data_IF_778551732590
#
_entry.id   IF_778551732590
#
_cell.length_a   1.000
_cell.length_b   1.000
_cell.length_c   1.000
_cell.angle_alpha   90.00
_cell.angle_beta   90.00
_cell.angle_gamma   90.00
#
_symmetry.space_group_name_H-M   'P 1'
#
loop_
_entity.id
_entity.type
_entity.pdbx_description
1 polymer ?
#
# COMPACT_ATOMS: atom_id res chain seq x y z
N UNK A 1 -55.37 -38.09 11.16
CA UNK A 1 -55.77 -37.40 9.83
C UNK A 1 -57.13 -36.70 10.04
N UNK A 2 -56.94 -35.21 10.20
CA UNK A 2 -56.08 -34.37 8.95
C UNK A 2 -55.40 -33.31 9.65
N UNK A 3 -54.19 -33.23 9.05
CA UNK A 3 -52.85 -32.81 9.59
C UNK A 3 -52.71 -30.80 9.85
N UNK A 4 -52.37 -30.41 10.86
CA UNK A 4 -52.43 -29.46 11.34
C UNK A 4 -51.11 -28.78 10.61
N UNK A 5 -52.00 -27.77 9.81
CA UNK A 5 -50.94 -26.55 9.30
C UNK A 5 -50.22 -25.37 10.30
N UNK A 6 -49.02 -25.70 10.53
CA UNK A 6 -48.13 -25.02 11.69
C UNK A 6 -47.37 -23.92 10.85
N UNK A 7 -47.87 -22.69 11.33
CA UNK A 7 -47.39 -21.36 11.04
C UNK A 7 -45.70 -21.15 11.46
N UNK A 8 -44.75 -21.11 10.54
CA UNK A 8 -43.69 -20.30 11.15
C UNK A 8 -43.04 -19.08 10.78
N UNK A 9 -42.83 -18.21 11.37
CA UNK A 9 -42.74 -17.07 11.39
C UNK A 9 -41.04 -17.18 10.50
N UNK A 10 -40.97 -15.84 10.41
CA UNK A 10 -39.11 -15.85 9.59
C UNK A 10 -38.26 -15.39 10.81
N UNK A 11 -37.14 -15.92 10.45
CA UNK A 11 -35.85 -15.66 11.54
C UNK A 11 -35.47 -14.76 10.77
N UNK A 12 -35.13 -13.69 12.05
CA UNK A 12 -34.35 -12.55 11.63
C UNK A 12 -33.27 -12.86 12.56
N UNK A 13 -32.06 -12.73 11.58
CA UNK A 13 -30.61 -12.60 11.28
C UNK A 13 -30.20 -11.27 11.56
N UNK A 14 -29.73 -11.03 12.89
CA UNK A 14 -29.13 -9.97 13.43
C UNK A 14 -28.11 -10.44 12.50
N UNK A 15 -27.04 -9.61 11.94
CA UNK A 15 -25.67 -9.94 12.01
C UNK A 15 -24.97 -8.63 12.71
N UNK A 16 -24.55 -9.34 13.80
CA UNK A 16 -23.38 -8.79 14.84
C UNK A 16 -22.20 -8.17 13.25
N UNK A 17 -22.09 -6.99 13.58
CA UNK A 17 -20.63 -6.31 12.75
C UNK A 17 -19.58 -6.48 13.74
N UNK A 18 -18.72 -8.22 13.17
CA UNK A 18 -17.60 -7.57 13.90
C UNK A 18 -16.29 -6.73 14.01
N UNK A 19 -16.26 -6.28 15.06
CA UNK A 19 -14.87 -5.31 15.46
C UNK A 19 -13.42 -5.26 14.69
N UNK A 20 -13.31 -5.23 13.30
CA UNK A 20 -12.22 -4.96 13.29
C UNK A 20 -11.15 -4.30 14.07
N UNK A 21 -10.22 -5.00 14.09
CA UNK A 21 -8.90 -4.62 15.84
C UNK A 21 -8.43 -3.70 14.55
N UNK A 22 -7.66 -2.73 15.92
CA UNK A 22 -6.61 -1.78 14.92
C UNK A 22 -5.55 -2.26 14.14
N UNK A 23 -5.22 -1.81 13.27
CA UNK A 23 -4.26 -2.46 12.54
C UNK A 23 -3.09 -1.41 13.56
N UNK A 24 -2.14 -2.58 14.08
CA UNK A 24 -0.82 -1.96 14.82
C UNK A 24 -0.17 -0.85 13.91
N UNK A 25 0.12 0.35 14.13
CA UNK A 25 0.61 1.66 13.55
C UNK A 25 1.77 1.10 14.16
N UNK A 26 2.70 1.29 12.38
CA UNK A 26 3.65 1.43 12.42
C UNK A 26 4.22 2.50 13.72
N UNK A 27 5.75 2.51 13.94
CA UNK A 27 6.32 3.58 14.75
C UNK A 27 5.93 5.17 13.66
N UNK A 28 5.53 5.67 14.99
CA UNK A 28 4.93 7.42 14.59
C UNK A 28 5.87 7.98 13.29
N UNK A 29 5.10 8.49 12.35
CA UNK A 29 5.39 9.16 11.35
C UNK A 29 6.34 10.69 12.05
N UNK A 30 7.07 10.73 11.03
CA UNK A 30 7.66 12.32 11.63
C UNK A 30 6.93 13.54 11.19
N UNK A 31 6.59 14.47 11.44
CA UNK A 31 5.83 15.83 11.46
C UNK A 31 6.13 15.92 9.22
N UNK A 32 5.40 16.51 9.58
CA UNK A 32 4.99 16.61 7.38
C UNK A 32 6.19 18.30 7.29
N UNK A 33 7.06 18.18 6.67
CA UNK A 33 7.17 19.70 6.53
C UNK A 33 6.86 21.01 6.04
N UNK A 34 6.52 21.67 6.11
CA UNK A 34 5.64 23.43 6.19
C UNK A 34 5.59 23.32 4.69
N UNK A 35 4.65 23.79 4.21
CA UNK A 35 3.99 23.86 2.34
C UNK A 35 4.84 25.04 2.15
N UNK A 36 5.66 25.58 1.45
CA UNK A 36 6.79 26.48 0.68
C UNK A 36 7.83 26.01 1.02
N UNK A 37 9.35 25.61 1.64
CA UNK A 37 10.07 25.19 1.82
C UNK A 37 10.58 25.03 0.34
N UNK A 38 11.44 25.70 -0.58
CA UNK A 38 11.69 25.34 -1.85
C UNK A 38 12.92 24.20 -1.42
N UNK A 39 12.49 22.20 -1.62
CA UNK A 39 13.23 21.01 -0.88
C UNK A 39 14.37 21.40 -1.56
N UNK A 40 15.75 21.48 -1.45
CA UNK A 40 16.71 20.82 -1.19
C UNK A 40 16.65 19.37 -1.02
N UNK A 41 17.48 18.89 -1.57
CA UNK A 41 17.70 17.28 -1.30
C UNK A 41 18.14 17.07 0.01
N UNK A 42 17.77 16.24 0.86
CA UNK A 42 17.39 15.87 2.40
C UNK A 42 18.21 15.16 2.84
N UNK A 43 18.24 14.36 3.69
CA UNK A 43 19.69 14.27 4.56
C UNK A 43 20.17 12.66 3.98
N UNK A 44 19.03 12.55 3.74
CA UNK A 44 18.51 10.90 3.05
C UNK A 44 18.28 10.93 1.62
N UNK A 45 18.90 11.15 0.19
CA UNK A 45 18.33 11.42 -0.83
C UNK A 45 17.36 10.50 -1.12
N UNK A 46 15.63 11.14 -1.30
CA UNK A 46 14.62 10.81 -1.75
C UNK A 46 14.03 11.16 -2.94
N UNK A 47 14.21 10.61 -4.33
CA UNK A 47 14.31 11.29 -5.40
C UNK A 47 13.24 10.46 -6.42
N UNK A 48 12.84 11.35 -7.52
CA UNK A 48 12.06 10.86 -8.65
C UNK A 48 10.94 9.64 -8.50
N UNK A 49 10.00 10.33 -7.12
CA UNK A 49 9.08 9.07 -6.60
C UNK A 49 8.22 9.23 -7.42
N UNK A 50 7.95 7.67 -8.25
CA UNK A 50 6.50 7.15 -8.71
C UNK A 50 5.51 6.73 -8.14
N UNK A 51 4.45 6.31 -8.94
CA UNK A 51 3.98 7.38 -9.71
C UNK A 51 3.75 8.73 -9.59
N UNK A 52 3.90 9.59 -10.51
CA UNK A 52 3.59 11.00 -10.46
C UNK A 52 2.77 11.54 -11.80
N UNK A 53 1.63 12.29 -11.65
CA UNK A 53 1.29 12.53 -13.05
C UNK A 53 1.25 14.39 -13.23
N UNK A 54 1.80 14.65 -14.39
CA UNK A 54 2.11 16.34 -14.22
C UNK A 54 2.62 16.82 -13.28
N UNK A 55 4.04 16.50 -12.87
CA UNK A 55 4.38 16.53 -11.74
C UNK A 55 4.03 16.82 -10.32
N UNK A 56 2.57 16.10 -9.92
CA UNK A 56 2.18 16.04 -8.63
C UNK A 56 0.98 17.16 -9.09
N UNK A 57 0.96 17.83 -10.13
CA UNK A 57 -0.26 18.43 -10.10
C UNK A 57 -1.46 17.75 -10.61
N UNK A 58 -1.80 16.75 -10.47
CA UNK A 58 -3.02 15.84 -11.28
C UNK A 58 -2.72 14.50 -10.31
N UNK A 59 -3.42 13.76 -9.90
CA UNK A 59 -3.62 12.79 -8.98
C UNK A 59 -2.99 11.80 -9.72
N UNK A 60 -2.47 10.77 -9.30
CA UNK A 60 -2.13 9.03 -9.85
C UNK A 60 -3.39 8.28 -9.60
N UNK A 61 -4.29 7.26 -10.37
CA UNK A 61 -4.87 6.84 -9.81
C UNK A 61 -4.69 5.44 -9.49
N UNK A 62 -5.85 4.67 -8.28
CA UNK A 62 -6.22 3.47 -8.19
C UNK A 62 -7.65 3.66 -8.32
N UNK A 63 -8.31 1.77 -8.04
CA UNK A 63 -9.72 1.87 -7.79
C UNK A 63 -9.44 0.90 -6.24
N UNK A 64 -10.54 1.23 -5.04
CA UNK A 64 -10.36 0.41 -4.39
C UNK A 64 -10.02 -1.26 -4.81
N UNK A 65 -9.10 -1.76 -3.90
CA UNK A 65 -8.63 -2.82 -3.56
C UNK A 65 -7.09 -3.39 -4.50
N UNK A 66 -6.96 -2.28 -5.90
CA UNK A 66 -6.06 -2.63 -6.63
C UNK A 66 -4.29 -2.55 -6.10
N UNK A 67 -3.83 -3.09 -6.25
CA UNK A 67 -2.30 -3.08 -5.50
C UNK A 67 -1.43 -2.81 -7.23
N UNK A 68 -0.63 -1.71 -6.54
CA UNK A 68 0.48 -0.83 -7.88
C UNK A 68 1.92 -0.37 -6.85
N UNK A 69 2.82 -0.80 -7.48
CA UNK A 69 4.17 -0.02 -7.61
C UNK A 69 4.41 1.38 -6.42
N UNK A 70 4.60 1.68 -5.96
CA UNK A 70 5.48 2.84 -5.36
C UNK A 70 6.87 2.66 -5.19
N UNK A 71 7.75 4.17 -6.13
CA UNK A 71 8.94 3.73 -5.90
C UNK A 71 9.73 4.88 -6.05
N UNK A 72 10.99 4.59 -5.59
CA UNK A 72 11.90 6.31 -5.47
C UNK A 72 13.30 5.83 -5.47
N UNK A 73 14.24 6.71 -6.01
CA UNK A 73 15.54 6.72 -5.90
C UNK A 73 16.10 7.18 -4.85
N UNK A 74 16.25 6.33 -3.89
CA UNK A 74 16.47 5.97 -2.66
C UNK A 74 18.57 5.88 -2.22
N UNK A 75 19.00 6.77 -1.81
CA UNK A 75 20.89 6.38 -1.77
C UNK A 75 21.15 7.50 -0.53
N UNK A 76 22.49 7.11 -0.08
CA UNK A 76 23.05 8.15 0.81
C UNK A 76 24.28 8.14 0.33
N UNK A 77 25.36 9.47 1.01
CA UNK A 77 26.55 9.45 1.24
C UNK A 77 27.69 8.10 1.94
N UNK A 78 28.48 8.14 1.55
CA UNK A 78 29.37 6.80 1.94
C UNK A 78 28.88 5.72 1.88
N UNK A 79 29.35 4.27 2.27
CA UNK A 79 28.64 3.06 2.01
C UNK A 79 27.68 2.21 2.71
N UNK A 80 27.27 3.30 3.97
CA UNK A 80 26.74 2.36 4.93
C UNK A 80 25.27 2.40 4.49
N UNK A 81 24.73 1.07 4.64
CA UNK A 81 23.31 1.12 4.07
C UNK A 81 22.22 1.66 4.38
N UNK A 82 21.53 1.72 3.46
CA UNK A 82 19.74 2.81 3.41
C UNK A 82 18.70 1.80 3.43
N UNK A 83 17.67 2.10 4.10
CA UNK A 83 16.43 1.45 3.85
C UNK A 83 14.82 2.83 3.88
N UNK A 84 13.94 2.31 3.00
CA UNK A 84 12.70 3.39 2.56
C UNK A 84 11.49 2.59 3.13
N UNK A 85 10.47 3.27 2.93
CA UNK A 85 8.86 2.94 3.62
C UNK A 85 8.23 4.06 2.76
N UNK A 86 7.16 3.13 2.26
CA UNK A 86 6.30 4.10 1.80
C UNK A 86 5.03 4.36 3.30
N UNK A 87 4.65 5.68 3.12
CA UNK A 87 3.71 6.19 4.02
C UNK A 87 1.93 6.55 2.97
N UNK A 88 1.76 5.11 2.87
CA UNK A 88 0.47 5.56 2.23
C UNK A 88 -0.70 6.48 3.66
N UNK A 89 -1.46 7.26 3.07
CA UNK A 89 -2.55 7.87 4.17
C UNK A 89 -3.74 8.73 3.46
N UNK A 90 -5.23 7.88 4.35
CA UNK A 90 -6.55 7.78 3.55
C UNK A 90 -6.82 9.08 3.83
N UNK A 91 -8.34 9.45 3.58
CA UNK A 91 -8.75 10.78 3.20
C UNK A 91 -8.94 11.20 4.35
N UNK A 92 -8.87 10.94 5.73
CA UNK A 92 -8.95 11.39 6.82
C UNK A 92 -7.44 11.70 7.50
N UNK A 93 -6.54 11.20 6.72
CA UNK A 93 -4.88 11.60 7.20
C UNK A 93 -4.50 10.47 7.52
N UNK A 94 -4.86 9.32 7.68
CA UNK A 94 -4.82 8.27 9.10
C UNK A 94 -3.62 7.64 7.87
N UNK A 95 -2.09 7.24 8.67
CA UNK A 95 -1.36 6.49 7.72
C UNK A 95 -1.60 4.84 7.64
N UNK A 96 -1.57 4.10 6.71
CA UNK A 96 -1.73 2.65 6.06
C UNK A 96 -0.35 1.83 7.16
N UNK A 97 -0.44 0.68 6.59
CA UNK A 97 0.50 -0.39 7.66
C UNK A 97 1.95 0.12 7.02
N UNK A 98 2.71 -0.49 7.87
CA UNK A 98 3.85 -0.36 7.60
C UNK A 98 4.27 -1.42 6.03
N UNK A 99 5.04 -0.41 5.49
CA UNK A 99 5.01 -0.93 3.95
C UNK A 99 6.67 -0.74 3.60
N UNK A 100 7.69 -1.92 4.20
CA UNK A 100 9.00 -1.17 3.99
C UNK A 100 9.51 -1.66 1.99
N UNK A 101 9.82 -0.55 1.49
CA UNK A 101 10.22 -0.84 0.36
C UNK A 101 11.26 -1.65 0.19
N UNK A 102 11.78 -2.59 -0.99
CA UNK A 102 13.35 -3.07 -1.30
C UNK A 102 14.03 -2.26 -2.20
N UNK A 103 15.07 -2.29 -2.58
CA UNK A 103 15.89 -2.09 -4.08
C UNK A 103 15.51 -3.00 -5.11
N UNK A 104 14.63 -2.61 -6.16
CA UNK A 104 14.27 -3.54 -7.40
C UNK A 104 14.97 -3.67 -7.94
N UNK A 105 16.51 -3.41 -8.34
CA UNK A 105 17.68 -4.33 -9.03
C UNK A 105 18.85 -3.69 -8.10
N UNK A 106 19.74 -4.91 -8.39
CA UNK A 106 21.22 -4.68 -7.34
C UNK A 106 21.99 -3.34 -8.17
N UNK A 107 22.39 -2.31 -7.40
CA UNK A 107 23.07 -1.22 -7.65
C UNK A 107 22.56 -0.30 -8.91
N UNK A 108 21.27 0.06 -8.44
CA UNK A 108 20.09 0.76 -9.35
C UNK A 108 20.30 2.32 -8.18
N UNK A 109 20.24 1.76 -6.92
CA UNK A 109 19.83 2.66 -5.95
C UNK A 109 17.90 3.14 -6.18
N UNK A 110 17.27 2.12 -7.06
CA UNK A 110 15.77 2.03 -7.19
C UNK A 110 14.75 1.43 -6.14
N UNK A 111 14.31 1.72 -5.13
CA UNK A 111 13.28 0.87 -4.53
C UNK A 111 12.15 0.82 -4.95
N UNK A 112 11.26 0.12 -4.18
CA UNK A 112 9.86 0.03 -4.65
C UNK A 112 9.22 -0.64 -3.70
N UNK A 113 7.91 -0.41 -3.01
CA UNK A 113 7.08 -1.22 -2.60
C UNK A 113 5.73 -1.40 -3.48
N UNK A 114 4.74 -2.34 -2.97
CA UNK A 114 3.16 -2.64 -3.12
C UNK A 114 2.35 -1.66 -2.59
N UNK A 115 1.02 -1.23 -2.97
CA UNK A 115 0.28 -0.46 -1.87
C UNK A 115 -0.90 -1.20 -2.32
N UNK A 116 -2.17 -0.96 -1.60
CA UNK A 116 -3.50 -1.16 -2.13
C UNK A 116 -4.28 -0.35 -1.27
N UNK A 117 -5.14 0.55 -2.11
CA UNK A 117 -5.62 1.53 -1.44
C UNK A 117 -7.26 0.77 -0.99
N UNK A 118 -8.00 1.07 0.31
CA UNK A 118 -9.33 0.63 1.00
C UNK A 118 -10.35 1.74 0.30
N UNK A 119 -10.48 2.61 0.28
CA UNK A 119 -12.21 3.13 0.49
C UNK A 119 -12.09 3.94 -0.39
N UNK A 120 -12.67 4.25 -1.44
CA UNK A 120 -12.64 5.53 -2.36
C UNK A 120 -12.12 7.09 -2.11
N UNK A 121 -11.58 7.93 -2.27
CA UNK A 121 -11.39 9.20 -2.15
C UNK A 121 -10.12 9.82 -2.90
N UNK A 122 -9.79 10.99 -1.90
CA UNK A 122 -8.59 11.55 -2.23
C UNK A 122 -7.11 10.97 -0.86
N UNK A 123 -6.28 10.18 -1.53
CA UNK A 123 -5.20 9.65 -0.77
C UNK A 123 -4.10 10.50 -0.91
N UNK A 124 -3.05 10.36 0.08
CA UNK A 124 -1.36 10.64 -0.28
C UNK A 124 -0.78 9.72 -0.27
N UNK A 125 0.36 9.43 -0.66
CA UNK A 125 1.48 9.07 -0.34
C UNK A 125 3.01 10.04 -0.34
N UNK A 126 3.66 9.21 0.56
CA UNK A 126 5.01 9.97 0.82
C UNK A 126 6.14 8.51 1.00
N UNK A 127 7.11 8.86 0.05
CA UNK A 127 8.41 7.64 0.65
C UNK A 127 9.09 8.66 1.59
N UNK A 128 9.86 7.96 2.68
CA UNK A 128 10.33 7.95 3.82
C UNK A 128 11.35 6.90 3.65
N UNK A 129 13.33 7.89 3.54
CA UNK A 129 14.23 6.67 3.66
C UNK A 129 14.78 7.05 4.97
N UNK A 130 15.91 6.18 5.50
CA UNK A 130 16.88 6.71 6.41
C UNK A 130 18.47 5.86 5.76
N UNK A 131 19.32 5.98 7.11
CA UNK A 131 20.21 5.24 7.48
C UNK A 131 19.94 4.12 8.31
N UNK A 132 20.21 2.99 7.61
CA UNK A 132 20.39 1.75 8.29
C UNK A 132 21.39 0.81 8.82
N UNK A 133 21.79 1.96 10.26
CA UNK A 133 23.23 1.60 10.89
C UNK A 133 23.06 -0.54 11.19
N UNK A 134 22.25 -0.64 11.48
CA UNK A 134 22.03 -2.08 12.00
C UNK A 134 22.59 -3.07 10.55
N UNK A 135 21.61 -2.44 9.64
CA UNK A 135 22.13 -3.87 8.65
C UNK A 135 23.79 -3.47 8.48
N UNK A 136 23.89 -2.40 8.17
CA UNK A 136 25.41 -1.82 8.09
C UNK A 136 26.62 -2.27 8.90
N UNK A 137 26.41 -2.85 10.27
CA UNK A 137 26.74 -3.45 11.81
C UNK A 137 27.02 -4.76 11.68
N UNK A 138 25.72 -5.50 11.12
CA UNK A 138 25.57 -7.05 10.71
C UNK A 138 26.53 -7.33 10.22
N UNK A 139 26.63 -6.71 8.94
CA UNK A 139 27.67 -7.15 7.83
C UNK A 139 28.99 -7.02 7.81
N UNK A 140 29.54 -5.65 8.59
CA UNK A 140 31.00 -5.89 9.01
C UNK A 140 31.03 -6.74 10.50
N UNK A 141 30.05 -7.34 11.48
CA UNK A 141 30.27 -7.93 12.39
C UNK A 141 30.71 -8.99 11.75
N UNK A 142 29.85 -9.94 11.07
CA UNK A 142 29.86 -11.27 10.28
C UNK A 142 31.38 -11.14 9.52
N UNK A 143 31.75 -10.33 9.70
CA UNK A 143 33.25 -10.72 8.83
C UNK A 143 34.68 -10.50 9.13
N UNK A 144 34.10 -9.38 10.46
CA UNK A 144 35.27 -9.14 11.74
C UNK A 144 35.22 -10.14 13.01
N UNK A 145 33.83 -10.49 13.63
CA UNK A 145 34.24 -11.10 14.61
C UNK A 145 34.76 -12.46 14.15
N UNK A 146 34.80 -13.37 13.12
CA UNK A 146 35.06 -14.75 12.42
C UNK A 146 36.61 -14.40 12.62
N UNK A 147 37.08 -13.47 12.03
CA UNK A 147 38.49 -12.67 12.08
C UNK A 147 39.34 -12.16 13.14
N UNK A 148 38.52 -12.40 13.81
CA UNK A 148 39.36 -11.96 15.47
C UNK A 148 39.75 -10.71 15.50
N UNK A 149 38.95 -9.74 14.47
CA UNK A 149 39.21 -8.73 14.30
C UNK A 149 38.52 -7.49 15.34
N UNK A 150 38.81 -6.56 16.17
CA UNK A 150 38.29 -5.47 17.19
C UNK A 150 37.04 -6.09 17.58
N UNK A 151 37.18 -7.47 18.68
CA UNK A 151 36.05 -8.22 19.03
C UNK A 151 34.89 -7.33 19.97
N UNK A 152 35.84 -7.36 20.54
CA UNK A 152 34.87 -6.36 22.23
C UNK A 152 34.50 -5.10 21.48
N UNK A 153 35.24 -4.20 20.23
CA UNK A 153 34.59 -3.12 20.12
C UNK A 153 33.20 -3.22 19.31
N UNK A 154 33.23 -4.38 18.68
CA UNK A 154 32.37 -4.43 17.39
C UNK A 154 31.11 -5.06 17.96
N UNK A 155 31.26 -5.94 18.72
CA UNK A 155 30.34 -6.35 20.04
C UNK A 155 29.46 -5.23 20.83
N UNK A 156 30.10 -3.92 21.04
CA UNK A 156 30.14 -2.89 22.19
C UNK A 156 29.25 -2.20 20.98
N UNK A 157 29.78 -1.50 19.88
CA UNK A 157 29.02 -1.21 18.86
C UNK A 157 27.54 -1.43 18.57
N UNK A 158 27.22 -2.99 18.40
CA UNK A 158 26.44 -3.65 18.05
C UNK A 158 24.94 -3.48 19.28
N UNK A 159 25.87 -3.39 20.47
CA UNK A 159 24.66 -3.53 21.84
C UNK A 159 24.01 -2.16 21.59
N UNK A 160 25.31 -1.12 21.59
CA UNK A 160 24.62 0.34 21.29
C UNK A 160 23.50 0.42 20.21
N UNK A 161 23.44 -0.07 19.26
CA UNK A 161 22.57 0.11 18.22
C UNK A 161 21.31 -0.56 18.69
N UNK A 162 21.18 -1.87 19.25
CA UNK A 162 19.98 -2.69 19.69
C UNK A 162 19.38 -2.26 20.87
N UNK A 163 20.14 -1.04 21.51
CA UNK A 163 19.74 -0.86 22.62
C UNK A 163 18.82 0.65 22.17
N UNK A 164 19.30 1.16 21.14
CA UNK A 164 18.61 2.46 20.39
C UNK A 164 17.10 2.08 19.98
N UNK A 165 17.41 0.81 19.17
CA UNK A 165 16.65 0.06 18.59
C UNK A 165 15.02 -0.33 19.71
N UNK A 166 15.65 -0.96 20.61
CA UNK A 166 14.52 -1.30 21.83
C UNK A 166 13.91 0.00 22.08
N UNK A 167 14.56 0.72 22.52
CA UNK A 167 13.33 2.22 22.74
C UNK A 167 12.79 2.67 22.06
N UNK A 168 12.77 2.55 20.35
CA UNK A 168 11.85 2.86 19.67
C UNK A 168 10.99 1.51 19.59
N UNK A 169 10.99 0.26 20.44
CA UNK A 169 10.29 -0.63 20.18
C UNK A 169 9.20 -0.62 21.31
N UNK A 170 7.75 -1.36 20.62
CA UNK A 170 7.04 -1.30 21.68
C UNK A 170 7.06 -2.39 22.74
N UNK A 171 6.79 -2.17 24.17
CA UNK A 171 7.26 -2.71 25.30
C UNK A 171 7.07 -4.53 25.10
N UNK A 172 6.50 -4.76 24.63
CA UNK A 172 5.95 -6.25 24.75
C UNK A 172 7.11 -6.97 23.50
N UNK A 173 7.50 -6.61 22.53
CA UNK A 173 8.68 -6.71 22.16
C UNK A 173 10.10 -6.37 22.37
N UNK A 174 10.12 -5.45 23.29
CA UNK A 174 11.71 -4.81 23.38
C UNK A 174 12.43 -5.61 24.38
N UNK A 175 11.76 -6.77 24.89
CA UNK A 175 12.86 -7.47 26.01
C UNK A 175 13.74 -8.31 25.01
N UNK A 176 13.17 -9.30 23.61
CA UNK A 176 13.91 -9.49 22.55
C UNK A 176 15.32 -9.06 22.32
N UNK A 177 14.55 -7.57 22.27
CA UNK A 177 16.17 -6.82 22.08
C UNK A 177 17.07 -6.73 23.35
N UNK A 178 16.89 -6.17 24.37
CA UNK A 178 18.02 -6.23 25.53
C UNK A 178 18.37 -7.28 25.73
N UNK A 179 17.88 -8.92 25.36
CA UNK A 179 18.43 -9.92 25.53
C UNK A 179 19.21 -10.36 24.30
N UNK A 180 19.30 -9.75 23.74
CA UNK A 180 20.19 -9.78 22.65
C UNK A 180 21.53 -8.55 22.99
N UNK A 181 21.13 -7.31 23.75
CA UNK A 181 22.10 -6.44 23.95
C UNK A 181 23.13 -7.09 24.94
N UNK A 182 22.42 -7.58 26.43
CA UNK A 182 23.12 -8.49 27.21
C UNK A 182 24.00 -9.65 26.65
N UNK A 183 23.50 -10.55 25.31
CA UNK A 183 24.45 -11.54 25.33
C UNK A 183 25.27 -10.80 24.27
N UNK A 184 25.66 -9.78 23.49
CA UNK A 184 26.38 -8.83 22.85
C UNK A 184 27.66 -7.96 23.51
N UNK A 185 27.06 -8.20 24.98
CA UNK A 185 28.07 -7.35 26.28
C UNK A 185 28.67 -8.67 27.03
N UNK A 186 27.92 -9.94 27.12
CA UNK A 186 28.29 -11.04 28.35
C UNK A 186 30.10 -11.79 27.76
N UNK A 187 31.19 -10.86 28.01
CA UNK A 187 32.53 -11.03 28.10
C UNK A 187 32.79 -12.43 28.37
N UNK A 188 31.55 -13.57 28.86
CA UNK A 188 32.41 -14.48 29.60
C UNK A 188 31.96 -15.37 28.18
N UNK A 189 31.45 -14.96 27.17
CA UNK A 189 31.07 -15.76 26.02
C UNK A 189 31.91 -15.82 24.63
N UNK A 190 32.12 -17.12 23.70
CA UNK A 190 32.60 -16.56 22.57
C UNK A 190 32.56 -15.56 22.02
N UNK A 191 32.90 -14.64 21.38
CA UNK A 191 32.59 -13.75 20.35
C UNK A 191 31.59 -14.17 19.53
N UNK A 192 32.04 -15.36 18.74
CA UNK A 192 31.09 -15.62 17.41
C UNK A 192 29.65 -16.38 18.62
N UNK A 193 29.55 -16.41 19.54
CA UNK A 193 28.12 -17.21 20.29
C UNK A 193 27.87 -15.82 20.75
N UNK A 194 27.89 -14.74 21.25
CA UNK A 194 27.38 -13.08 21.21
C UNK A 194 27.30 -12.67 20.20
N UNK A 195 27.54 -12.75 19.06
CA UNK A 195 27.15 -12.42 17.97
C UNK A 195 26.18 -12.77 17.34
N UNK A 196 25.95 -14.15 17.29
CA UNK A 196 24.78 -15.36 16.98
C UNK A 196 23.07 -14.81 18.17
N UNK A 197 23.67 -14.43 19.13
CA UNK A 197 22.23 -14.03 20.02
C UNK A 197 21.74 -12.44 19.33
N UNK A 198 22.32 -11.62 18.25
CA UNK A 198 22.03 -10.72 17.97
C UNK A 198 21.47 -10.61 16.91
N UNK A 199 21.47 -12.07 16.04
CA UNK A 199 20.95 -12.45 14.97
C UNK A 199 19.89 -13.80 14.86
N UNK A 200 19.42 -13.82 15.57
CA UNK A 200 18.10 -14.94 15.76
C UNK A 200 16.66 -14.17 14.95
N UNK A 201 16.24 -15.43 14.40
CA UNK A 201 14.82 -15.14 14.17
C UNK A 201 13.77 -14.15 14.13
N UNK A 202 14.17 -14.38 15.97
CA UNK A 202 13.19 -13.38 16.64
C UNK A 202 12.97 -11.81 16.71
N UNK A 203 14.85 -11.55 16.77
CA UNK A 203 15.67 -10.54 16.97
C UNK A 203 14.99 -9.50 15.45
N UNK A 204 15.23 -10.66 13.99
CA UNK A 204 14.83 -10.36 12.82
C UNK A 204 13.45 -9.75 12.45
N UNK A 205 12.59 -10.47 13.68
CA UNK A 205 11.09 -10.17 13.10
C UNK A 205 11.28 -9.10 13.80
N UNK A 206 11.76 -8.42 15.14
CA UNK A 206 11.36 -7.37 15.80
C UNK A 206 12.11 -6.17 15.07
N UNK A 207 13.24 -5.97 14.45
CA UNK A 207 13.80 -5.11 13.84
C UNK A 207 13.22 -4.97 12.10
N UNK A 208 12.83 -6.32 11.60
CA UNK A 208 11.96 -5.96 10.55
C UNK A 208 10.46 -5.08 10.27
N UNK A 209 10.25 -4.95 11.43
CA UNK A 209 8.44 -4.51 12.27
C UNK A 209 9.16 -3.04 12.28
N UNK A 210 9.93 -2.91 13.33
CA UNK A 210 10.30 -1.91 14.09
C UNK A 210 11.81 -2.07 13.86
N UNK A 211 12.21 -0.72 12.75
CA UNK A 211 13.87 -0.35 12.65
C UNK A 211 14.36 0.56 13.42
N UNK A 212 15.68 0.38 13.56
CA UNK A 212 16.19 1.52 13.98
C UNK A 212 16.38 2.45 12.66
N UNK A 213 15.76 3.61 12.67
CA UNK A 213 15.49 4.41 11.93
C UNK A 213 16.66 5.60 12.18
N UNK A 214 17.77 5.83 10.94
CA UNK A 214 18.44 6.75 11.52
C UNK A 214 18.26 8.79 10.81
N UNK A 215 18.10 9.31 10.80
CA UNK A 215 18.27 11.00 9.61
C UNK A 215 16.71 10.64 8.65
N UNK A 216 15.61 9.95 9.07
CA UNK A 216 14.50 9.82 8.50
C UNK A 216 14.77 11.10 7.72
N UNK A 217 14.20 11.10 5.85
CA UNK A 217 13.97 11.80 4.90
C UNK A 217 12.44 11.64 4.28
N UNK A 218 11.71 12.33 4.22
CA UNK A 218 10.68 12.30 3.73
C UNK A 218 10.22 13.12 2.07
N UNK A 219 10.15 12.67 1.04
CA UNK A 219 9.90 13.00 -0.07
C UNK A 219 8.50 14.26 -0.08
N UNK A 220 8.52 14.72 -0.71
CA UNK A 220 7.01 15.64 -0.99
C UNK A 220 5.78 14.54 -1.03
N UNK A 221 4.57 14.72 -0.57
CA UNK A 221 3.46 14.19 -0.90
C UNK A 221 2.87 14.22 -1.91
N UNK A 222 2.59 13.05 -2.40
CA UNK A 222 2.03 13.30 -4.00
C UNK A 222 0.47 12.81 -3.76
N UNK A 223 -0.42 13.12 -4.71
CA UNK A 223 -2.02 12.63 -4.55
C UNK A 223 -2.09 11.59 -5.44
N UNK A 224 -2.95 10.64 -4.83
CA UNK A 224 -3.69 9.80 -5.43
C UNK A 224 -5.34 9.73 -5.33
N UNK A 225 -5.99 9.70 -6.42
CA UNK A 225 -7.41 9.39 -6.51
C UNK A 225 -7.96 8.09 -6.57
N UNK A 226 -8.46 7.48 -5.38
CA UNK A 226 -8.96 6.17 -5.42
C UNK A 226 -10.93 6.48 -5.72
N UNK A 227 -10.91 5.76 -7.27
CA UNK A 227 -12.05 5.23 -7.51
C UNK A 227 -13.19 3.97 -7.07
N UNK A 228 -14.33 4.28 -7.21
CA UNK A 228 -14.99 2.90 -7.41
C UNK A 228 -14.27 1.37 -8.38
N UNK A 229 -14.06 0.46 -7.63
CA UNK A 229 -14.49 -0.81 -8.57
C UNK A 229 -14.53 -0.79 -9.90
N UNK A 230 -15.99 -0.44 -10.29
CA UNK A 230 -16.53 -0.26 -11.59
C UNK A 230 -15.47 0.81 -12.38
N UNK A 231 -14.60 1.51 -12.08
CA UNK A 231 -14.02 2.41 -13.03
C UNK A 231 -12.21 1.41 -13.38
N UNK A 232 -12.36 0.76 -12.98
CA UNK A 232 -11.41 -0.47 -13.62
C UNK A 232 -11.87 -1.63 -14.01
N UNK A 233 -12.95 -2.15 -13.87
CA UNK A 233 -13.46 -3.58 -13.73
C UNK A 233 -15.14 -3.19 -14.67
N UNK A 234 -15.39 -3.59 -15.47
CA UNK A 234 -16.67 -4.25 -15.68
C UNK A 234 -17.24 -4.47 -17.10
N UNK A 235 -17.85 -5.10 -17.68
CA UNK A 235 -18.17 -5.94 -19.00
C UNK A 235 -19.24 -4.62 -19.22
N UNK A 236 -18.93 -4.02 -20.34
CA UNK A 236 -20.07 -2.75 -20.96
C UNK A 236 -20.64 -3.46 -22.28
N UNK A 237 -22.21 -3.55 -22.62
CA UNK A 237 -22.74 -4.15 -23.50
C UNK A 237 -23.75 -2.55 -23.47
N UNK A 238 -23.48 -2.00 -25.60
CA UNK A 238 -23.56 -1.40 -26.15
C UNK A 238 -25.73 -1.68 -27.16
N UNK A 239 -26.15 -1.39 -26.87
CA UNK A 239 -27.51 -1.53 -27.89
C UNK A 239 -28.63 -0.57 -28.15
N UNK A 240 -29.41 -0.21 -29.21
CA UNK A 240 -30.28 0.39 -29.58
C UNK A 240 -31.75 0.18 -28.95
N UNK A 241 -32.49 0.80 -27.85
CA UNK A 241 -33.63 0.91 -27.55
C UNK A 241 -34.47 0.44 -28.33
N UNK A 242 -34.83 1.59 -29.28
CA UNK A 242 -35.65 1.71 -30.66
C UNK A 242 -35.61 0.74 -31.63
N UNK A 243 -34.31 -0.08 -31.82
CA UNK A 243 -34.39 -1.52 -32.61
C UNK A 243 -35.26 -2.48 -31.89
N UNK A 244 -35.31 -2.83 -29.99
CA UNK A 244 -36.46 -3.64 -29.22
C UNK A 244 -37.73 -3.79 -29.48
N UNK A 245 -38.40 -3.36 -30.82
CA UNK A 245 -39.51 -3.11 -30.88
C UNK A 245 -41.16 -4.33 -31.04
N UNK A 246 -41.89 -3.96 -31.20
CA UNK A 246 -42.92 -5.26 -31.74
C UNK A 246 -43.29 -5.65 -33.21
N UNK A 247 -43.79 -6.49 -33.73
CA UNK A 247 -44.63 -6.37 -34.51
C UNK A 247 -45.40 -5.21 -35.35
N UNK A 248 -45.98 -4.79 -34.07
CA UNK A 248 -47.21 -4.07 -34.58
C UNK A 248 -46.69 -2.53 -34.28
N UNK A 249 -45.31 -2.43 -33.48
CA UNK A 249 -44.67 -1.25 -33.04
C UNK A 249 -43.20 -1.47 -33.13
N UNK A 250 -42.44 -1.63 -34.54
CA UNK A 250 -41.11 -1.76 -35.22
C UNK A 250 -40.28 -0.39 -34.06
N UNK A 251 -40.37 0.38 -33.69
CA UNK A 251 -39.93 1.64 -33.02
C UNK A 251 -39.88 1.33 -31.75
N UNK A 252 -39.10 0.35 -30.90
CA UNK A 252 -38.94 0.04 -29.46
C UNK A 252 -39.05 1.58 -28.62
N UNK A 253 -39.58 0.64 -27.62
CA UNK A 253 -39.82 1.99 -25.88
C UNK A 253 -39.21 1.58 -25.16
N UNK A 254 -39.14 2.38 -24.11
CA UNK A 254 -37.71 1.69 -22.71
C UNK A 254 -38.45 0.64 -22.37
N UNK A 255 -40.03 0.15 -22.21
CA UNK A 255 -40.97 -0.95 -22.06
C UNK A 255 -40.61 -2.17 -22.70
N UNK A 256 -40.46 -2.21 -24.13
CA UNK A 256 -39.76 -3.39 -24.66
C UNK A 256 -38.25 -3.33 -24.93
N UNK A 257 -37.72 -2.53 -24.59
CA UNK A 257 -36.33 -3.09 -24.51
C UNK A 257 -35.94 -3.41 -23.37
N UNK A 258 -36.46 -3.00 -22.05
CA UNK A 258 -36.14 -3.63 -20.73
C UNK A 258 -36.18 -5.46 -21.45
N UNK A 259 -36.96 -6.18 -22.17
CA UNK A 259 -37.10 -7.55 -22.25
C UNK A 259 -35.71 -8.05 -22.79
N UNK A 260 -34.65 -7.17 -23.06
CA UNK A 260 -33.24 -7.51 -23.90
C UNK A 260 -32.15 -7.41 -22.04
N UNK A 261 -32.91 -7.01 -21.21
CA UNK A 261 -31.47 -6.88 -19.92
C UNK A 261 -31.48 -8.18 -19.50
N UNK A 262 -32.20 -9.07 -19.44
CA UNK A 262 -32.12 -10.62 -19.20
C UNK A 262 -31.78 -11.27 -19.40
N UNK A 263 -31.11 -11.35 -20.86
CA UNK A 263 -29.94 -11.78 -21.79
C UNK A 263 -28.58 -10.67 -21.64
N UNK A 264 -28.50 -9.71 -21.72
CA UNK A 264 -27.50 -8.51 -21.29
C UNK A 264 -26.97 -9.55 -20.19
N UNK A 265 -27.71 -9.47 -19.12
CA UNK A 265 -27.10 -10.10 -17.14
C UNK A 265 -26.80 -11.66 -17.78
N UNK A 266 -27.48 -12.16 -18.44
CA UNK A 266 -26.97 -13.67 -19.13
C UNK A 266 -25.62 -14.01 -19.38
N UNK A 267 -25.10 -12.63 -20.38
CA UNK A 267 -23.82 -13.12 -20.91
C UNK A 267 -22.85 -12.55 -19.96
N UNK A 268 -23.10 -12.28 -18.40
CA UNK A 268 -22.06 -11.27 -17.77
C UNK A 268 -21.89 -9.75 -18.24
N UNK A 269 -22.55 -8.87 -18.67
CA UNK A 269 -22.29 -7.59 -18.30
C UNK A 269 -22.96 -6.78 -17.24
N UNK A 270 -22.38 -6.09 -17.05
CA UNK A 270 -22.36 -5.40 -15.53
C UNK A 270 -22.90 -3.73 -16.08
N UNK A 271 -22.65 -3.40 -17.26
CA UNK A 271 -23.28 -1.70 -17.80
C UNK A 271 -23.68 -1.77 -18.98
N UNK A 272 -24.76 -1.21 -18.97
CA UNK A 272 -25.87 -0.72 -20.62
C UNK A 272 -25.40 0.09 -20.64
N UNK A 273 -24.53 0.25 -22.08
CA UNK A 273 -24.36 1.62 -22.86
C UNK A 273 -25.59 1.86 -23.28
N UNK A 274 -26.33 3.35 -23.28
CA UNK A 274 -27.34 3.19 -24.41
C UNK A 274 -26.73 4.77 -25.60
N UNK A 275 -27.27 4.74 -26.63
CA UNK A 275 -26.75 5.59 -27.51
C UNK A 275 -28.10 6.75 -26.88
N UNK A 276 -27.97 7.62 -27.51
CA UNK A 276 -28.76 9.31 -26.74
C UNK A 276 -30.29 8.63 -27.06
N UNK A 277 -31.10 8.93 -26.01
CA UNK A 277 -32.41 9.35 -25.77
C UNK A 277 -33.36 10.16 -25.74
N UNK A 278 -32.78 11.16 -26.52
CA UNK A 278 -33.42 12.58 -26.86
C UNK A 278 -34.53 12.76 -27.97
N UNK A 279 -34.70 13.40 -28.21
CA UNK A 279 -35.80 13.63 -29.85
C UNK A 279 -34.30 13.92 -30.90
N UNK A 280 -34.85 13.20 -31.83
CA UNK A 280 -33.92 13.13 -33.05
C UNK A 280 -34.53 14.67 -33.88
N UNK A 281 -33.30 15.23 -34.48
CA UNK A 281 -33.68 16.64 -35.41
C UNK A 281 -34.07 15.98 -36.57
N UNK A 282 -34.85 16.61 -37.37
CA UNK A 282 -35.23 16.66 -39.17
C UNK A 282 -34.10 17.11 -39.71
N UNK A 283 -33.71 18.72 -39.34
CA UNK A 283 -33.01 19.36 -40.70
C UNK A 283 -31.64 18.38 -40.80
N UNK A 284 -31.23 17.98 -42.40
CA UNK A 284 -30.37 17.43 -42.54
C UNK A 284 -30.50 16.17 -41.54
N UNK A 285 -31.23 15.42 -41.40
CA UNK A 285 -31.13 13.66 -40.72
C UNK A 285 -30.43 12.97 -41.57
N UNK A 286 -29.57 12.60 -41.71
CA UNK A 286 -29.08 11.28 -42.24
C UNK A 286 -29.70 10.13 -42.25
N UNK A 287 -30.31 9.67 -43.78
CA UNK A 287 -30.64 8.51 -43.87
C UNK A 287 -29.80 7.32 -43.78
N UNK A 288 -30.72 6.19 -44.02
CA UNK A 288 -30.16 4.69 -43.53
C UNK A 288 -28.71 4.16 -44.65
N UNK A 289 -27.64 4.07 -44.23
CA UNK A 289 -26.37 3.95 -44.31
C UNK A 289 -25.47 5.06 -44.65
N UNK A 290 -25.85 6.42 -43.83
CA UNK A 290 -25.60 7.47 -43.71
C UNK A 290 -25.19 8.17 -45.19
N UNK A 291 -26.67 8.30 -46.16
CA UNK A 291 -27.00 8.68 -46.74
C UNK A 291 -27.78 10.63 -46.09
#
# INVERSE_FOLDING_TARGET
>A
MPATHHSSAPPTTSTEAHPVRPADAGPPAPQPPPAGAAAGIGRIPVLDVRPMVQHGRRPAKAVTGESFEISATVFREGHDAVAANVVLTDPEGRPGPWTPMRELAPGTDRWGANVTPGEPGHWTYTVEAWGDPITTWRHHAQIKIPAGMDTDLVLEEGARLYERAADGTPEGRRDVLLAAVAALRDESRPAASRLAAALTPEVDAVLARHPLREFVTASQTLPLLVERERALYGAWYEFFPRSEGTKDQPHGTFRTAARRLPAIAAMGFDVVYLPPIHPIGTTFRKGRNNT
#
